data_IF_444317928431
#
_entry.id   IF_444317928431
#
_cell.length_a   1.000
_cell.length_b   1.000
_cell.length_c   1.000
_cell.angle_alpha   90.00
_cell.angle_beta   90.00
_cell.angle_gamma   90.00
#
_symmetry.space_group_name_H-M   'P 1'
#
loop_
_entity.id
_entity.type
_entity.pdbx_description
1 polymer ?
#
# COMPACT_ATOMS: atom_id res chain seq x y z
N UNK A 1 23.52 19.64 -10.34
CA UNK A 1 22.21 18.77 -10.32
C UNK A 1 21.52 19.65 -9.46
N UNK A 2 20.58 20.44 -9.75
CA UNK A 2 19.82 21.16 -8.92
C UNK A 2 18.57 20.16 -8.28
N UNK A 3 18.67 20.00 -7.30
CA UNK A 3 17.38 19.39 -6.87
C UNK A 3 16.04 20.18 -7.20
N UNK A 4 15.24 19.96 -8.39
CA UNK A 4 13.79 20.43 -8.11
C UNK A 4 13.10 20.32 -6.80
N UNK A 5 12.51 21.04 -6.28
CA UNK A 5 11.57 20.69 -5.32
C UNK A 5 10.06 20.62 -5.79
N UNK A 6 10.26 19.53 -6.65
CA UNK A 6 8.81 19.41 -7.17
C UNK A 6 8.02 19.29 -6.00
N UNK A 7 7.11 20.25 -6.21
CA UNK A 7 5.75 20.18 -5.35
C UNK A 7 4.55 19.40 -5.72
N UNK A 8 4.61 18.47 -4.90
CA UNK A 8 3.87 17.16 -5.21
C UNK A 8 2.36 18.00 -5.81
N UNK A 9 1.80 17.85 -6.64
CA UNK A 9 0.70 18.66 -7.18
C UNK A 9 -0.85 18.12 -6.04
N UNK A 10 -1.34 19.14 -5.69
CA UNK A 10 -2.28 19.36 -4.75
C UNK A 10 -3.47 17.70 -5.09
N UNK A 11 -4.05 17.00 -4.25
CA UNK A 11 -4.78 16.27 -4.33
C UNK A 11 -5.99 16.44 -5.34
N UNK A 12 -7.20 15.98 -6.23
CA UNK A 12 -7.43 16.52 -6.99
C UNK A 12 -9.09 15.65 -6.32
N UNK A 13 -9.97 16.95 -6.31
CA UNK A 13 -11.22 16.46 -5.96
C UNK A 13 -11.58 15.43 -6.58
N UNK A 14 -12.46 14.23 -5.61
CA UNK A 14 -12.55 13.18 -6.38
C UNK A 14 -14.31 12.84 -6.27
N UNK A 15 -14.88 14.03 -6.66
CA UNK A 15 -16.28 13.79 -6.84
C UNK A 15 -16.68 13.01 -7.59
N UNK A 16 -17.76 12.40 -7.76
CA UNK A 16 -18.48 11.65 -8.89
C UNK A 16 -17.55 9.98 -8.50
N UNK A 17 -16.39 10.37 -8.10
CA UNK A 17 -15.66 8.76 -7.54
C UNK A 17 -16.03 7.65 -7.16
N UNK A 18 -16.14 6.51 -7.01
CA UNK A 18 -16.02 5.41 -5.99
C UNK A 18 -14.90 4.89 -6.06
N UNK A 19 -14.35 4.50 -4.94
CA UNK A 19 -13.41 4.14 -4.32
C UNK A 19 -14.03 2.65 -2.93
N UNK A 20 -12.99 1.45 -3.46
CA UNK A 20 -13.28 1.04 -2.47
C UNK A 20 -11.73 0.99 -1.45
N UNK A 21 -11.72 0.51 -0.49
CA UNK A 21 -10.44 0.89 0.99
C UNK A 21 -10.51 -0.65 1.27
N UNK A 22 -9.66 -1.82 1.30
CA UNK A 22 -9.85 -2.43 2.28
C UNK A 22 -9.35 -2.58 3.86
N UNK A 23 -9.92 -2.54 4.82
CA UNK A 23 -9.10 -2.40 6.49
C UNK A 23 -9.06 -1.04 6.31
N UNK A 24 -10.15 -0.23 5.68
CA UNK A 24 -10.71 1.24 6.01
C UNK A 24 -11.30 1.70 7.29
N UNK A 25 -11.29 0.24 8.07
CA UNK A 25 -11.79 0.78 9.45
C UNK A 25 -11.02 1.28 10.76
N UNK A 26 -9.99 1.36 10.16
CA UNK A 26 -8.88 0.90 11.34
C UNK A 26 -7.09 1.70 10.68
N UNK A 27 -6.56 2.54 11.40
CA UNK A 27 -4.62 2.62 10.83
C UNK A 27 -4.61 3.72 9.77
N UNK A 28 -3.93 3.65 8.64
CA UNK A 28 -3.75 3.69 7.10
C UNK A 28 -4.86 3.76 6.55
N UNK A 29 -5.85 2.59 6.53
CA UNK A 29 -7.14 2.57 5.46
C UNK A 29 -7.93 3.37 5.87
N UNK A 30 -8.34 3.43 7.37
CA UNK A 30 -8.98 4.45 7.84
C UNK A 30 -8.71 6.18 7.30
N UNK A 31 -7.35 6.14 7.60
CA UNK A 31 -7.06 7.69 7.23
C UNK A 31 -7.34 8.03 5.65
N UNK A 32 -6.86 6.96 5.03
CA UNK A 32 -7.22 6.33 3.30
C UNK A 32 -8.34 7.07 3.01
N UNK A 33 -9.41 6.05 3.24
CA UNK A 33 -11.07 6.54 3.25
C UNK A 33 -11.34 7.93 3.51
N UNK A 34 -10.72 8.02 4.78
CA UNK A 34 -11.63 9.45 4.79
C UNK A 34 -10.76 10.42 4.70
N UNK A 35 -9.81 10.42 4.14
CA UNK A 35 -9.19 11.72 2.94
C UNK A 35 -9.92 11.88 1.59
N UNK A 36 -10.43 10.25 1.06
CA UNK A 36 -10.77 10.46 -0.42
C UNK A 36 -12.22 10.97 0.07
N UNK A 37 -13.17 10.58 0.68
CA UNK A 37 -14.36 10.66 0.88
C UNK A 37 -14.21 12.63 1.45
N UNK A 38 -13.81 13.23 1.79
CA UNK A 38 -13.53 14.48 2.35
C UNK A 38 -13.28 14.80 0.88
N UNK A 39 -12.36 14.90 -0.16
CA UNK A 39 -12.23 15.06 -1.38
C UNK A 39 -13.41 14.80 -1.92
N UNK A 40 -14.61 14.28 -1.67
CA UNK A 40 -15.70 14.35 -2.36
C UNK A 40 -16.00 12.77 -2.76
N UNK A 41 -15.39 12.10 -2.81
CA UNK A 41 -15.45 10.20 -3.35
C UNK A 41 -16.55 9.46 -2.48
N UNK A 42 -17.22 8.62 -3.32
CA UNK A 42 -18.09 7.50 -2.82
C UNK A 42 -16.73 6.77 -2.43
N UNK A 43 -16.82 6.25 -0.62
CA UNK A 43 -15.73 5.30 -0.13
C UNK A 43 -16.64 4.12 0.11
N UNK A 44 -16.48 3.22 -0.05
CA UNK A 44 -16.65 1.67 0.37
C UNK A 44 -15.44 1.14 1.53
N UNK A 45 -15.64 1.22 2.74
CA UNK A 45 -14.96 0.24 4.00
C UNK A 45 -14.97 -1.00 3.70
N UNK A 46 -14.18 -2.15 3.30
CA UNK A 46 -14.38 -3.29 3.08
C UNK A 46 -13.59 -3.78 4.37
N UNK A 47 -14.12 -4.44 5.50
CA UNK A 47 -13.20 -5.12 6.27
C UNK A 47 -14.41 -6.06 6.95
N UNK A 48 -13.84 -6.99 8.19
CA UNK A 48 -14.37 -7.92 8.41
C UNK A 48 -15.50 -7.52 9.78
N UNK A 49 -15.04 -6.46 10.43
CA UNK A 49 -15.76 -6.48 11.46
C UNK A 49 -16.74 -5.18 11.31
N UNK A 50 -18.02 -5.39 11.35
CA UNK A 50 -19.16 -4.15 10.91
C UNK A 50 -19.30 -3.14 12.43
N UNK A 51 -19.35 -3.79 13.49
CA UNK A 51 -19.38 -2.63 14.72
C UNK A 51 -18.16 -1.45 14.41
N UNK A 52 -16.76 -2.14 14.43
CA UNK A 52 -15.67 -1.04 14.04
C UNK A 52 -15.97 -0.30 12.59
N UNK A 53 -16.55 -0.88 12.01
CA UNK A 53 -16.71 -0.14 10.95
C UNK A 53 -17.77 1.20 11.21
N UNK A 54 -18.78 1.08 11.57
CA UNK A 54 -19.73 2.00 11.88
C UNK A 54 -19.14 3.12 12.55
N UNK A 55 -18.05 2.65 13.49
CA UNK A 55 -17.72 3.65 14.54
C UNK A 55 -16.65 4.30 13.35
N UNK A 56 -16.29 3.59 12.66
CA UNK A 56 -15.10 4.54 11.56
C UNK A 56 -15.55 5.34 11.02
N UNK A 57 -16.85 5.01 10.77
CA UNK A 57 -17.64 6.10 9.55
C UNK A 57 -18.28 7.40 10.54
N UNK A 58 -18.57 7.18 11.79
CA UNK A 58 -19.11 8.14 12.59
C UNK A 58 -18.56 9.31 12.62
N UNK A 59 -16.80 8.80 13.27
CA UNK A 59 -15.84 9.50 13.61
C UNK A 59 -14.86 10.27 12.35
N UNK A 60 -15.09 9.65 11.41
CA UNK A 60 -14.67 10.32 9.79
C UNK A 60 -15.15 11.86 9.63
N UNK A 61 -16.27 12.31 10.34
CA UNK A 61 -16.60 13.42 10.35
C UNK A 61 -16.54 14.29 8.79
N UNK A 62 -17.32 13.21 8.15
CA UNK A 62 -17.80 13.32 6.48
C UNK A 62 -19.08 13.45 6.49
N UNK A 63 -19.74 13.74 5.21
CA UNK A 63 -21.26 14.00 4.83
C UNK A 63 -22.02 12.43 4.73
N UNK A 64 -23.23 12.58 5.61
CA UNK A 64 -23.64 11.34 5.49
C UNK A 64 -23.83 10.56 3.85
N UNK A 65 -23.39 9.15 4.09
CA UNK A 65 -24.10 8.50 2.90
C UNK A 65 -22.84 8.24 2.06
N UNK A 66 -21.47 9.28 2.21
CA UNK A 66 -20.17 9.60 1.75
C UNK A 66 -19.35 7.98 1.78
N UNK A 67 -19.47 7.64 3.15
CA UNK A 67 -18.68 6.32 3.02
C UNK A 67 -19.63 5.40 3.74
N UNK A 68 -19.54 3.70 3.18
CA UNK A 68 -20.55 2.70 3.55
C UNK A 68 -19.49 1.74 3.87
N UNK A 69 -20.12 0.84 4.23
CA UNK A 69 -19.47 -0.53 4.60
C UNK A 69 -19.99 -1.62 4.39
N UNK A 70 -18.99 -2.76 3.63
CA UNK A 70 -19.17 -3.95 2.94
C UNK A 70 -18.46 -4.90 3.31
N UNK A 71 -18.94 -6.15 3.91
CA UNK A 71 -18.02 -7.15 4.67
C UNK A 71 -17.01 -7.90 3.55
N UNK A 72 -15.91 -8.10 3.88
CA UNK A 72 -14.98 -8.88 3.37
C UNK A 72 -14.51 -9.56 4.73
N UNK A 73 -14.16 -11.07 4.37
CA UNK A 73 -12.86 -11.94 5.18
C UNK A 73 -12.23 -12.12 4.48
N UNK A 74 -10.49 -11.70 4.07
CA UNK A 74 -9.65 -11.72 3.54
C UNK A 74 -9.14 -13.28 3.93
N UNK A 75 -9.14 -13.75 4.66
CA UNK A 75 -9.10 -14.93 5.46
C UNK A 75 -10.13 -16.26 4.14
N UNK A 76 -10.87 -15.52 3.66
CA UNK A 76 -11.93 -16.83 3.11
C UNK A 76 -12.48 -16.02 1.68
N UNK A 77 -11.46 -16.82 0.92
CA UNK A 77 -11.86 -16.21 -0.38
C UNK A 77 -13.21 -16.30 -1.14
N UNK A 78 -14.46 -17.18 -0.65
CA UNK A 78 -15.88 -17.30 -0.73
C UNK A 78 -16.84 -16.02 -0.40
N UNK A 79 -15.93 -15.51 0.37
CA UNK A 79 -16.33 -13.94 0.99
C UNK A 79 -16.07 -13.03 -0.13
N UNK A 80 -15.21 -12.53 -0.92
CA UNK A 80 -14.63 -12.23 -1.36
C UNK A 80 -15.58 -12.22 -3.19
N UNK A 81 -16.00 -13.14 -3.59
CA UNK A 81 -17.41 -13.47 -4.50
C UNK A 81 -18.31 -12.49 -3.91
N UNK A 82 -18.55 -12.86 -2.58
CA UNK A 82 -20.17 -12.09 -2.03
C UNK A 82 -19.68 -10.59 -2.07
N UNK A 83 -18.42 -10.09 -1.67
CA UNK A 83 -17.96 -8.37 -1.85
C UNK A 83 -18.64 -8.21 -2.85
N UNK A 84 -18.20 -8.66 -4.15
CA UNK A 84 -17.67 -8.62 -5.55
C UNK A 84 -19.61 -8.18 -5.91
N UNK A 85 -20.37 -9.47 -5.93
CA UNK A 85 -21.72 -9.71 -6.15
C UNK A 85 -22.71 -8.43 -5.50
N UNK A 86 -22.73 -7.80 -4.10
CA UNK A 86 -22.83 -7.42 -3.62
C UNK A 86 -22.53 -5.60 -3.87
N UNK A 87 -21.42 -5.70 -3.79
CA UNK A 87 -20.44 -4.26 -4.61
C UNK A 87 -21.34 -4.38 -6.46
N UNK A 88 -21.20 -5.01 -7.30
CA UNK A 88 -21.84 -5.06 -8.08
C UNK A 88 -23.13 -4.52 -8.56
N UNK A 89 -24.27 -4.72 -7.69
CA UNK A 89 -25.83 -4.82 -7.19
C UNK A 89 -25.98 -3.15 -7.10
N UNK A 90 -24.41 -2.64 -6.33
CA UNK A 90 -24.84 -1.12 -6.32
C UNK A 90 -23.66 0.09 -6.84
N UNK A 91 -23.23 -0.47 -7.16
CA UNK A 91 -22.17 0.52 -8.26
C UNK A 91 -22.00 0.18 -9.43
N UNK A 92 -22.24 0.63 -10.36
CA UNK A 92 -21.60 0.19 -11.80
C UNK A 92 -20.60 0.54 -12.13
N UNK A 93 -19.54 1.76 -11.29
CA UNK A 93 -18.44 2.40 -11.72
C UNK A 93 -16.98 1.77 -10.00
N UNK A 94 -16.20 1.85 -10.85
CA UNK A 94 -15.14 1.38 -9.81
C UNK A 94 -14.04 2.34 -10.33
N UNK A 95 -13.93 3.58 -9.56
CA UNK A 95 -12.36 4.25 -9.74
C UNK A 95 -11.09 3.67 -9.24
N UNK A 96 -11.53 3.26 -8.36
CA UNK A 96 -9.95 3.13 -7.56
C UNK A 96 -10.22 2.05 -6.34
N UNK A 97 -9.47 0.73 -6.04
CA UNK A 97 -8.93 0.39 -5.26
C UNK A 97 -7.74 0.77 -4.33
N UNK A 98 -7.35 0.63 -3.07
CA UNK A 98 -6.58 0.54 -1.83
C UNK A 98 -6.58 -0.68 -1.39
N UNK A 99 -5.85 -1.56 -1.62
CA UNK A 99 -5.46 -2.58 -1.19
C UNK A 99 -4.64 -3.05 0.50
N UNK A 100 -5.48 -2.39 1.31
CA UNK A 100 -4.99 -1.51 2.74
C UNK A 100 -4.20 -2.66 3.48
N UNK A 101 -5.66 -3.64 3.73
CA UNK A 101 -5.80 -4.33 5.03
C UNK A 101 -4.26 -5.49 5.05
N UNK A 102 -4.22 -6.01 6.15
CA UNK A 102 -3.42 -6.63 5.80
C UNK A 102 -2.82 -7.25 7.71
N UNK A 103 -1.85 -8.29 7.70
CA UNK A 103 -1.79 -8.76 9.25
C UNK A 103 -0.21 -9.29 9.27
N UNK A 104 0.56 -8.61 10.08
CA UNK A 104 2.01 -9.27 10.15
C UNK A 104 2.01 -10.84 10.22
N UNK A 105 1.58 -11.07 11.40
CA UNK A 105 1.66 -12.48 11.97
C UNK A 105 0.04 -12.67 12.33
N UNK A 106 -0.41 -13.97 12.19
CA UNK A 106 -1.45 -14.53 12.46
C UNK A 106 -1.77 -14.66 14.04
N UNK A 107 -0.85 -14.95 14.63
CA UNK A 107 -0.71 -15.63 16.44
C UNK A 107 -1.68 -17.38 16.25
N UNK A 108 -2.17 -17.39 15.27
CA UNK A 108 -3.27 -18.25 15.04
C UNK A 108 -2.60 -19.47 14.12
N UNK A 109 -1.95 -20.35 13.85
CA UNK A 109 -1.35 -21.19 12.79
C UNK A 109 -2.09 -21.80 11.50
N UNK A 110 -3.24 -21.55 11.83
CA UNK A 110 -4.55 -21.48 10.59
C UNK A 110 -4.76 -20.29 10.56
N UNK A 111 -4.36 -19.25 10.12
CA UNK A 111 -4.46 -18.21 9.06
C UNK A 111 -2.48 -17.28 8.41
N UNK A 112 -2.92 -18.00 7.11
CA UNK A 112 -1.86 -17.54 6.19
C UNK A 112 -1.92 -16.15 6.12
N UNK A 113 -0.63 -15.93 6.40
CA UNK A 113 -0.47 -14.33 6.45
C UNK A 113 -0.29 -14.11 4.65
N UNK A 114 0.46 -14.62 4.26
CA UNK A 114 0.31 -14.49 2.34
C UNK A 114 -1.13 -14.30 1.83
N UNK A 115 -1.95 -15.51 2.18
CA UNK A 115 -3.05 -15.47 1.53
C UNK A 115 -4.34 -14.17 2.10
N UNK A 116 -4.18 -13.84 3.10
CA UNK A 116 -4.70 -12.66 3.82
C UNK A 116 -3.99 -11.28 2.82
N UNK A 117 -2.81 -11.19 3.29
CA UNK A 117 -2.03 -10.11 2.23
C UNK A 117 -2.56 -9.72 1.31
N UNK A 118 -2.25 -11.09 0.14
CA UNK A 118 -1.62 -10.85 -0.87
C UNK A 118 -2.92 -11.62 -2.11
N UNK A 119 -3.43 -13.05 -1.79
CA UNK A 119 -4.18 -13.60 -2.80
C UNK A 119 -5.28 -13.59 -2.72
N UNK A 120 -5.98 -12.51 -1.18
CA UNK A 120 -7.66 -12.31 -1.45
C UNK A 120 -7.47 -10.76 -2.20
N UNK A 121 -6.80 -10.31 -2.32
CA UNK A 121 -6.26 -8.77 -2.91
C UNK A 121 -6.37 -8.92 -4.24
N UNK A 122 -5.41 -9.87 -4.52
CA UNK A 122 -4.99 -10.30 -6.09
C UNK A 122 -6.87 -11.44 -6.73
N UNK A 123 -7.22 -11.86 -5.64
CA UNK A 123 -8.60 -12.05 -6.29
C UNK A 123 -9.77 -11.30 -6.48
N UNK A 124 -9.47 -10.12 -5.38
CA UNK A 124 -10.54 -9.11 -5.29
C UNK A 124 -10.78 -8.19 -6.67
N UNK A 125 -9.16 -8.32 -7.22
CA UNK A 125 -8.53 -7.31 -8.13
C UNK A 125 -9.12 -7.64 -9.44
N UNK A 126 -9.20 -9.27 -9.62
CA UNK A 126 -9.65 -9.64 -10.72
C UNK A 126 -10.89 -10.07 -10.99
N UNK A 127 -11.53 -10.18 -9.80
CA UNK A 127 -13.05 -9.92 -9.99
C UNK A 127 -13.69 -8.89 -10.05
N UNK A 128 -12.66 -7.62 -9.59
CA UNK A 128 -13.43 -6.26 -10.27
C UNK A 128 -12.58 -5.75 -11.23
N UNK A 129 -11.86 -6.16 -12.25
CA UNK A 129 -11.15 -5.86 -13.48
C UNK A 129 -11.49 -5.03 -14.37
N UNK A 130 -12.81 -5.66 -14.47
CA UNK A 130 -13.66 -5.54 -15.61
C UNK A 130 -14.37 -4.16 -15.67
N UNK A 131 -14.92 -3.82 -14.21
CA UNK A 131 -15.53 -2.65 -13.77
C UNK A 131 -14.36 -1.70 -13.43
N UNK A 132 -13.16 -1.83 -12.96
CA UNK A 132 -12.46 -0.51 -13.26
C UNK A 132 -11.73 -0.20 -14.64
N UNK A 133 -11.98 -1.11 -15.62
CA UNK A 133 -11.57 -0.91 -17.20
C UNK A 133 -12.49 -0.01 -17.21
N UNK A 134 -14.34 -0.45 -17.37
CA UNK A 134 -14.76 0.18 -18.16
C UNK A 134 -15.33 1.68 -17.47
N UNK A 135 -14.50 1.69 -16.36
CA UNK A 135 -14.91 3.13 -15.37
C UNK A 135 -13.17 4.60 -15.97
N UNK A 136 -12.02 3.60 -16.12
CA UNK A 136 -11.44 4.36 -16.22
C UNK A 136 -11.32 5.12 -17.48
N UNK A 137 -10.39 5.64 -17.68
CA UNK A 137 -9.82 6.25 -19.37
C UNK A 137 -8.51 6.63 -19.54
N UNK A 138 -8.19 6.54 -20.98
CA UNK A 138 -6.68 6.74 -20.89
C UNK A 138 -6.12 8.34 -20.20
N UNK A 139 -7.02 9.42 -19.93
CA UNK A 139 -6.34 10.85 -19.34
C UNK A 139 -7.09 10.66 -17.72
N UNK A 140 -7.99 9.61 -17.33
CA UNK A 140 -8.56 9.19 -15.89
C UNK A 140 -8.24 7.82 -15.56
N UNK A 141 -7.00 7.30 -15.95
CA UNK A 141 -7.49 5.68 -15.48
C UNK A 141 -7.89 5.60 -13.90
N UNK A 142 -8.61 4.12 -14.15
CA UNK A 142 -9.10 3.84 -12.45
C UNK A 142 -7.78 3.24 -12.07
N UNK A 143 -7.71 3.24 -10.69
CA UNK A 143 -6.16 2.95 -9.59
C UNK A 143 -6.30 1.72 -9.30
N UNK A 144 -5.64 0.93 -9.23
CA UNK A 144 -5.30 -0.28 -7.85
C UNK A 144 -3.69 0.05 -7.28
N UNK A 145 -4.19 0.77 -6.08
CA UNK A 145 -3.15 0.80 -5.29
C UNK A 145 -2.64 -0.15 -4.21
N UNK A 146 -1.95 -0.89 -4.13
CA UNK A 146 -1.28 -1.96 -3.18
C UNK A 146 -0.50 -1.15 -1.89
N UNK A 147 -1.02 -1.41 -0.78
CA UNK A 147 0.35 -1.40 0.30
C UNK A 147 1.54 -2.36 0.45
N UNK A 148 2.37 -2.04 -0.15
CA UNK A 148 3.84 -3.05 0.08
C UNK A 148 4.09 -2.26 1.21
N UNK A 149 5.69 -2.68 1.36
CA UNK A 149 6.29 -1.93 2.90
C UNK A 149 7.79 -2.48 2.58
N UNK A 150 8.87 -1.61 3.02
CA UNK A 150 9.73 -1.38 2.78
C UNK A 150 10.55 -2.88 3.37
N UNK A 151 9.80 -3.91 3.71
CA UNK A 151 9.88 -5.30 4.47
C UNK A 151 9.86 -5.94 2.81
N UNK A 152 9.32 -5.96 1.80
CA UNK A 152 9.41 -6.45 0.58
C UNK A 152 10.65 -6.47 -0.40
N UNK A 153 11.77 -5.81 0.08
CA UNK A 153 13.35 -6.34 0.16
C UNK A 153 14.00 -6.93 0.98
N UNK A 154 13.38 -7.74 2.03
CA UNK A 154 14.31 -8.17 3.09
C UNK A 154 13.97 -10.13 2.91
N UNK A 155 14.00 -10.31 1.46
CA UNK A 155 13.28 -11.74 0.94
C UNK A 155 15.34 -11.98 0.46
N UNK A 156 15.70 -12.86 0.48
CA UNK A 156 16.83 -13.42 0.00
C UNK A 156 16.33 -13.98 -0.94
N UNK A 157 16.91 -13.86 -2.16
CA UNK A 157 16.83 -13.86 -3.70
C UNK A 157 17.87 -14.47 -4.39
N UNK A 158 18.46 -15.52 -4.36
CA UNK A 158 19.87 -16.08 -5.17
C UNK A 158 19.17 -15.53 -6.61
N UNK A 159 20.03 -15.63 -7.02
CA UNK A 159 20.32 -14.84 -8.70
C UNK A 159 20.08 -16.37 -9.76
N UNK A 160 19.91 -17.56 -9.07
CA UNK A 160 19.49 -18.53 -9.84
C UNK A 160 18.34 -18.95 -9.34
N UNK A 161 17.62 -18.60 -8.68
CA UNK A 161 16.31 -19.37 -8.13
C UNK A 161 14.80 -18.38 -8.09
N UNK A 162 13.84 -18.77 -8.49
CA UNK A 162 12.53 -18.12 -8.52
C UNK A 162 12.05 -18.09 -6.69
N UNK A 163 11.39 -17.08 -6.62
CA UNK A 163 11.19 -16.54 -5.75
C UNK A 163 10.13 -18.01 -4.70
N UNK A 164 10.12 -18.96 -3.94
CA UNK A 164 9.34 -20.15 -3.52
C UNK A 164 8.24 -19.56 -3.00
N UNK A 165 6.66 -19.48 -3.43
CA UNK A 165 5.83 -18.57 -3.24
C UNK A 165 5.00 -19.42 -2.27
N UNK A 166 5.49 -20.48 -2.08
CA UNK A 166 4.47 -21.53 -1.38
C UNK A 166 5.28 -21.68 0.09
N UNK A 167 6.23 -21.13 0.56
CA UNK A 167 6.75 -20.76 1.63
C UNK A 167 6.20 -20.18 2.47
N UNK A 168 6.47 -20.73 4.00
CA UNK A 168 5.73 -19.93 4.97
C UNK A 168 6.62 -18.89 5.32
N UNK A 169 8.33 -19.15 4.80
CA UNK A 169 8.95 -18.27 6.05
C UNK A 169 9.30 -16.97 5.25
N UNK A 170 9.22 -16.29 6.03
CA UNK A 170 9.29 -14.28 5.64
C UNK A 170 7.61 -14.48 4.55
N UNK A 171 6.87 -14.93 5.30
CA UNK A 171 5.30 -14.88 4.70
C UNK A 171 4.85 -13.47 4.61
N UNK A 172 5.10 -12.15 5.82
CA UNK A 172 5.16 -10.98 5.53
C UNK A 172 5.61 -10.24 4.34
N UNK A 173 6.87 -10.28 3.99
CA UNK A 173 8.08 -9.99 3.27
C UNK A 173 7.31 -10.28 2.37
N UNK A 174 7.07 -11.75 1.51
CA UNK A 174 6.53 -12.26 0.70
C UNK A 174 5.31 -11.13 0.19
N UNK A 175 4.45 -11.61 0.59
CA UNK A 175 3.23 -10.84 0.75
C UNK A 175 3.22 -9.23 0.38
N UNK A 176 4.31 -8.63 1.01
CA UNK A 176 4.57 -6.96 0.53
C UNK A 176 5.69 -6.80 -0.93
N UNK A 177 6.05 -7.60 -1.37
CA UNK A 177 7.19 -8.03 -2.50
C UNK A 177 5.81 -8.22 -3.25
N UNK A 178 4.81 -9.48 -3.27
CA UNK A 178 4.02 -9.91 -4.13
C UNK A 178 2.99 -8.71 -4.56
N UNK A 179 2.48 -8.37 -3.70
CA UNK A 179 1.36 -6.86 -3.66
C UNK A 179 2.36 -5.74 -4.65
N UNK A 180 3.45 -5.55 -4.45
CA UNK A 180 4.15 -4.54 -5.36
C UNK A 180 4.33 -5.12 -6.44
N UNK A 181 4.39 -6.73 -7.12
CA UNK A 181 4.53 -6.88 -8.28
C UNK A 181 3.12 -7.49 -9.12
N UNK A 182 2.06 -7.26 -8.00
CA UNK A 182 0.84 -7.60 -8.44
C UNK A 182 0.87 -5.89 -9.10
N UNK A 183 0.79 -4.56 -8.94
CA UNK A 183 0.81 -3.72 -9.14
C UNK A 183 1.74 -3.21 -10.76
N UNK A 184 2.49 -3.85 -10.58
CA UNK A 184 3.44 -4.03 -11.73
C UNK A 184 2.91 -4.96 -12.86
N UNK A 185 2.45 -6.04 -12.83
CA UNK A 185 1.59 -6.77 -13.71
C UNK A 185 0.70 -5.76 -14.24
N UNK A 186 -0.09 -5.23 -13.94
CA UNK A 186 -1.41 -4.74 -14.06
C UNK A 186 -1.07 -3.59 -15.06
N UNK A 187 0.23 -2.58 -14.88
CA UNK A 187 0.98 -1.90 -16.03
C UNK A 187 1.16 -2.39 -16.85
N UNK A 188 1.43 -3.98 -16.88
CA UNK A 188 2.25 -4.38 -17.91
C UNK A 188 1.60 -5.28 -19.14
N UNK A 189 0.17 -5.68 -18.36
CA UNK A 189 -0.60 -6.45 -19.18
C UNK A 189 -2.14 -5.72 -19.37
N UNK A 190 -2.70 -4.56 -18.40
CA UNK A 190 -3.97 -3.71 -18.31
C UNK A 190 -3.52 -3.02 -19.60
N UNK A 191 -4.74 -2.66 -19.72
CA UNK A 191 -4.95 -1.27 -21.34
C UNK A 191 -4.30 -0.10 -20.32
N UNK A 192 -4.37 1.75 -21.06
CA UNK A 192 -4.08 2.31 -20.35
C UNK A 192 -5.70 3.22 -19.52
N UNK A 193 -6.65 2.01 -19.76
CA UNK A 193 -7.45 2.66 -18.83
C UNK A 193 -7.39 1.87 -16.93
N UNK A 194 -6.44 1.45 -16.80
CA UNK A 194 -6.21 0.99 -15.56
C UNK A 194 -4.87 1.18 -15.21
N UNK A 195 -4.44 1.62 -13.95
CA UNK A 195 -3.11 1.99 -13.71
C UNK A 195 -2.99 1.32 -12.02
N UNK A 196 -2.02 0.21 -11.96
CA UNK A 196 -1.20 -0.54 -10.56
C UNK A 196 -0.36 0.62 -10.15
N UNK A 197 -0.32 0.53 -9.05
CA UNK A 197 0.30 1.60 -7.63
C UNK A 197 0.97 0.83 -6.70
N UNK A 198 2.03 0.53 -6.27
CA UNK A 198 2.95 -0.03 -5.76
C UNK A 198 3.05 1.25 -4.63
N UNK A 199 2.75 1.32 -3.09
CA UNK A 199 2.98 2.46 -2.24
C UNK A 199 4.04 1.41 -1.18
N UNK A 200 4.21 2.46 -0.39
CA UNK A 200 5.30 1.90 1.05
C UNK A 200 4.80 3.62 1.71
N UNK A 201 3.77 2.92 2.95
CA UNK A 201 3.55 3.75 3.52
C UNK A 201 4.40 4.62 4.65
N UNK A 202 5.91 3.88 4.80
CA UNK A 202 6.85 4.31 5.81
C UNK A 202 6.53 3.47 7.09
N UNK A 203 7.40 3.77 7.61
CA UNK A 203 7.53 3.55 9.28
C UNK A 203 6.20 3.57 10.10
N UNK A 204 5.17 3.53 9.96
CA UNK A 204 3.66 3.73 10.58
C UNK A 204 3.63 3.20 11.80
N UNK A 205 2.75 3.60 13.14
CA UNK A 205 2.94 3.04 14.18
C UNK A 205 1.40 3.10 13.98
N UNK A 206 1.21 1.25 13.49
CA UNK A 206 -0.36 0.86 13.41
C UNK A 206 -0.73 -0.01 14.53
N UNK A 207 -1.85 -0.39 14.07
CA UNK A 207 -2.43 -2.05 14.10
C UNK A 207 -1.85 -3.04 14.28
N UNK A 208 -0.76 -2.88 13.41
CA UNK A 208 0.19 -3.91 13.18
C UNK A 208 0.81 -4.81 14.05
N UNK A 209 1.32 -3.81 14.83
CA UNK A 209 2.74 -4.01 15.89
C UNK A 209 1.80 -4.17 17.35
N UNK A 210 0.51 -4.31 17.46
CA UNK A 210 0.12 -5.18 18.65
C UNK A 210 0.57 -6.14 19.21
N UNK A 211 1.05 -6.80 18.77
CA UNK A 211 1.39 -8.13 19.10
C UNK A 211 2.97 -8.16 19.34
N UNK A 212 3.85 -6.72 19.14
CA UNK A 212 4.85 -6.63 19.17
C UNK A 212 4.94 -6.18 20.84
N UNK A 213 6.32 -6.69 21.87
CA UNK A 213 6.90 -6.15 23.03
C UNK A 213 6.50 -4.83 23.37
N UNK A 214 6.33 -4.48 24.30
CA UNK A 214 5.86 -3.19 25.16
C UNK A 214 6.95 -1.73 24.96
N UNK A 215 8.40 -2.57 24.71
CA UNK A 215 9.62 -1.81 24.16
C UNK A 215 9.60 -1.57 22.68
N UNK A 216 9.02 -1.96 21.51
CA UNK A 216 8.96 -2.28 20.28
C UNK A 216 7.46 -0.86 20.18
N UNK A 217 6.60 -1.31 20.84
CA UNK A 217 5.54 -0.38 20.93
C UNK A 217 5.62 1.37 21.29
N UNK A 218 6.64 1.15 22.27
CA UNK A 218 6.95 2.47 22.91
C UNK A 218 7.79 3.17 21.87
N UNK A 219 9.32 2.57 21.24
CA UNK A 219 9.65 3.11 20.50
C UNK A 219 9.04 3.23 19.38
N UNK A 220 8.15 2.53 18.77
CA UNK A 220 7.26 2.83 17.52
C UNK A 220 6.24 4.13 17.41
N UNK A 221 6.12 4.17 18.57
CA UNK A 221 5.05 5.41 19.37
C UNK A 221 5.71 6.70 19.07
N UNK A 222 7.25 6.58 19.63
CA UNK A 222 7.74 8.10 19.62
C UNK A 222 8.63 8.37 18.26
N UNK A 223 8.76 7.08 17.10
CA UNK A 223 9.67 7.68 15.93
C UNK A 223 9.33 6.91 14.65
N UNK A 224 7.70 6.31 14.65
CA UNK A 224 6.83 6.09 14.01
C UNK A 224 6.20 7.22 13.21
N UNK A 225 5.72 7.01 11.93
CA UNK A 225 4.83 8.04 11.33
C UNK A 225 3.60 7.70 12.04
N UNK A 226 2.68 8.54 11.99
CA UNK A 226 1.37 8.34 12.44
C UNK A 226 0.32 7.86 10.59
N UNK A 227 -0.47 7.32 11.34
CA UNK A 227 -1.47 6.87 10.62
C UNK A 227 -2.22 7.63 9.12
N UNK A 228 -2.45 8.67 9.77
CA UNK A 228 -2.85 10.21 8.68
C UNK A 228 -1.38 10.69 7.80
N UNK A 229 -0.09 10.52 8.26
CA UNK A 229 1.36 10.13 7.73
C UNK A 229 0.96 9.52 6.78
N UNK A 230 1.57 8.11 7.17
CA UNK A 230 1.13 7.35 6.33
C UNK A 230 0.16 6.84 4.96
N UNK A 231 -0.91 7.23 5.33
CA UNK A 231 -2.13 7.42 3.80
C UNK A 231 -1.92 8.40 3.42
N UNK A 232 -0.58 9.68 3.47
CA UNK A 232 -0.76 10.56 2.19
C UNK A 232 0.19 10.16 1.05
N UNK A 233 0.60 8.95 1.16
CA UNK A 233 1.30 8.16 -0.20
C UNK A 233 0.18 7.64 -0.82
N UNK A 234 -0.48 6.90 -0.49
CA UNK A 234 -1.79 6.30 -1.04
C UNK A 234 -2.96 7.32 -1.54
N UNK A 235 -3.64 8.32 -0.95
CA UNK A 235 -3.84 9.25 -0.80
C UNK A 235 -3.86 10.25 -2.46
N UNK A 236 -2.33 10.10 -2.10
CA UNK A 236 -1.79 10.80 -3.65
C UNK A 236 -1.91 10.04 -4.60
N UNK A 237 -1.39 8.96 -4.80
CA UNK A 237 -1.51 8.00 -5.92
C UNK A 237 -2.87 7.67 -6.44
N UNK A 238 -3.78 7.95 -4.91
CA UNK A 238 -5.19 7.70 -5.89
C UNK A 238 -5.56 9.16 -6.71
N UNK A 239 -5.43 9.75 -6.61
CA UNK A 239 -5.49 11.61 -6.53
C UNK A 239 -5.02 12.06 -7.33
N UNK A 240 -3.54 12.19 -7.70
CA UNK A 240 -2.60 12.93 -8.24
C UNK A 240 -2.68 12.86 -9.84
N UNK A 241 -2.54 13.66 -10.63
CA UNK A 241 -2.48 14.24 -12.24
C UNK A 241 -1.37 13.50 -12.52
N UNK A 242 -0.04 13.64 -11.62
CA UNK A 242 1.21 13.30 -11.83
C UNK A 242 1.61 11.72 -12.28
N UNK A 243 0.44 10.97 -11.49
CA UNK A 243 0.31 9.17 -11.79
C UNK A 243 0.14 8.94 -13.43
N UNK A 244 -0.76 9.96 -13.91
CA UNK A 244 -1.10 9.75 -15.20
C UNK A 244 0.11 10.68 -16.22
N UNK A 245 1.25 11.24 -15.98
CA UNK A 245 1.88 11.61 -16.86
C UNK A 245 3.27 10.99 -16.74
N UNK A 246 3.49 9.79 -15.99
CA UNK A 246 4.24 8.39 -15.67
C UNK A 246 3.64 7.55 -16.62
N UNK A 247 4.08 7.46 -17.63
CA UNK A 247 4.23 6.12 -18.64
C UNK A 247 5.34 5.06 -18.12
N UNK A 248 5.77 4.95 -16.55
CA UNK A 248 6.83 3.81 -16.13
C UNK A 248 5.54 2.32 -16.40
N UNK A 249 6.17 1.46 -16.73
CA UNK A 249 6.23 -0.04 -16.26
C UNK A 249 5.69 0.10 -14.64
N UNK A 250 6.65 0.77 -13.76
CA UNK A 250 6.63 0.30 -12.49
C UNK A 250 6.34 2.08 -11.70
N UNK A 251 5.63 1.87 -11.28
CA UNK A 251 5.00 3.08 -10.09
C UNK A 251 5.00 2.91 -8.32
N UNK A 252 6.59 3.16 -8.51
CA UNK A 252 6.44 3.16 -6.56
C UNK A 252 6.68 4.15 -5.79
N UNK A 253 5.11 4.58 -5.34
CA UNK A 253 5.51 5.46 -4.52
C UNK A 253 5.34 5.61 -2.51
N UNK A 254 6.51 6.41 -2.25
CA UNK A 254 7.08 6.62 -0.85
C UNK A 254 6.22 7.60 -0.32
N UNK A 255 6.43 7.85 1.16
CA UNK A 255 6.58 9.08 2.04
C UNK A 255 7.66 9.94 1.76
N UNK A 256 7.71 11.15 1.91
CA UNK A 256 8.50 11.99 1.62
C UNK A 256 9.06 12.00 3.16
N UNK A 257 10.18 11.25 3.40
CA UNK A 257 11.26 11.46 4.62
C UNK A 257 12.46 11.91 4.31
N UNK A 258 12.49 13.01 4.55
CA UNK A 258 13.76 13.89 4.23
C UNK A 258 15.06 13.02 4.80
N UNK A 259 15.76 12.96 3.93
CA UNK A 259 17.32 12.21 4.04
C UNK A 259 17.93 12.60 4.69
N UNK A 260 18.44 12.03 5.70
CA UNK A 260 19.29 12.69 6.71
C UNK A 260 20.40 12.41 5.85
N UNK A 261 21.21 11.47 5.05
CA UNK A 261 22.27 11.48 4.24
C UNK A 261 22.11 12.78 3.20
N UNK A 262 21.35 13.52 2.65
CA UNK A 262 21.06 14.83 1.62
C UNK A 262 21.44 16.08 2.80
N UNK A 263 21.02 15.54 3.93
CA UNK A 263 21.18 17.34 4.84
C UNK A 263 23.06 16.23 5.30
N UNK A 264 23.42 15.63 5.12
CA UNK A 264 24.89 15.24 5.39
C UNK A 264 25.93 16.14 3.99
N UNK A 265 25.03 15.90 3.15
CA UNK A 265 26.27 16.56 1.72
C UNK A 265 25.80 17.94 1.74
N UNK A 266 25.08 18.73 1.87
CA UNK A 266 25.07 20.27 1.81
C UNK A 266 26.31 20.92 2.98
N UNK A 267 26.85 21.18 2.69
CA UNK A 267 28.71 21.73 2.85
C UNK A 267 27.77 23.22 3.50
N UNK A 268 26.39 24.12 3.59
CA UNK A 268 26.30 25.16 3.96
C UNK A 268 24.59 24.47 5.22
N UNK A 269 25.19 24.86 6.49
CA UNK A 269 24.48 25.17 7.53
C UNK A 269 25.45 24.83 8.94
N UNK A 270 26.19 26.25 9.53
CA UNK A 270 26.17 26.38 10.73
C UNK A 270 24.98 26.09 11.81
N UNK A 271 25.74 24.98 12.30
CA UNK A 271 24.82 25.23 13.74
C UNK A 271 25.68 24.43 15.18
N UNK A 272 25.96 24.39 15.83
CA UNK A 272 26.76 24.04 16.70
C UNK A 272 25.92 22.84 17.88
N UNK A 273 25.01 22.84 17.93
CA UNK A 273 23.53 21.69 18.29
C UNK A 273 23.18 20.55 18.07
N UNK A 274 23.94 20.19 16.44
CA UNK A 274 23.28 19.45 15.47
C UNK A 274 24.61 17.98 16.35
N UNK A 275 25.59 17.93 16.77
CA UNK A 275 27.10 17.25 16.66
C UNK A 275 26.84 15.73 17.80
N UNK A 276 25.98 16.30 18.83
CA UNK A 276 25.64 15.01 19.94
C UNK A 276 24.04 14.63 19.08
N UNK A 277 23.19 14.73 18.94
CA UNK A 277 22.09 14.57 17.93
C UNK A 277 22.14 13.31 16.98
N UNK A 278 23.24 14.23 15.73
CA UNK A 278 24.25 13.66 14.68
C UNK A 278 24.91 12.10 15.14
N UNK A 279 25.85 11.76 16.02
CA UNK A 279 25.98 10.37 16.87
C UNK A 279 24.75 9.07 16.79
N UNK A 280 24.26 9.84 17.68
CA UNK A 280 22.69 8.83 17.78
C UNK A 280 22.24 8.67 16.72
N UNK A 281 21.91 9.84 16.30
CA UNK A 281 21.16 9.23 14.75
C UNK A 281 21.72 8.30 13.70
N UNK A 282 23.04 8.64 13.47
CA UNK A 282 23.49 7.94 12.72
C UNK A 282 23.95 5.94 12.87
N UNK A 283 23.82 6.12 14.86
CA UNK A 283 24.03 4.89 14.97
C UNK A 283 22.26 4.31 14.64
N UNK A 284 21.63 5.15 15.09
CA UNK A 284 19.90 4.44 14.71
C UNK A 284 20.09 4.28 13.07
N UNK A 285 20.29 5.22 12.42
CA UNK A 285 19.89 5.32 10.93
C UNK A 285 21.17 3.76 10.43
N UNK A 286 22.20 3.66 10.90
CA UNK A 286 23.24 2.51 10.20
C UNK A 286 22.59 1.23 10.90
N UNK A 287 21.70 1.39 11.74
CA UNK A 287 21.02 0.12 12.69
C UNK A 287 19.41 -0.40 11.79
N UNK A 288 18.83 0.94 11.44
CA UNK A 288 17.78 0.65 10.56
C UNK A 288 18.32 0.54 9.36
N UNK A 289 19.69 1.34 8.65
CA UNK A 289 19.71 0.56 7.39
C UNK A 289 20.27 -0.85 7.37
N UNK A 290 20.79 -1.85 8.12
CA UNK A 290 21.45 -2.68 8.39
C UNK A 290 20.33 -3.82 8.60
N UNK A 291 18.91 -3.15 9.12
CA UNK A 291 18.04 -4.26 9.91
C UNK A 291 17.12 -4.35 8.70
N UNK A 292 16.52 -2.71 7.78
CA UNK A 292 15.31 -2.84 6.93
C UNK A 292 16.70 -2.66 5.74
N UNK A 293 17.61 -2.68 5.20
CA UNK A 293 18.58 -2.50 3.88
C UNK A 293 17.92 -1.09 3.41
N UNK A 294 18.92 -0.26 2.33
CA UNK A 294 18.84 0.84 1.49
C UNK A 294 17.44 1.92 1.27
N UNK A 295 16.42 0.60 1.52
CA UNK A 295 15.05 0.98 0.54
C UNK A 295 14.19 2.32 1.59
N UNK A 296 14.77 2.31 3.02
CA UNK A 296 14.29 3.00 4.05
C UNK A 296 14.36 4.82 3.60
N UNK A 297 15.41 5.22 3.01
CA UNK A 297 16.36 6.23 2.72
C UNK A 297 15.90 6.98 1.39
N UNK A 298 15.48 6.65 0.15
CA UNK A 298 15.28 7.00 -0.86
C UNK A 298 14.64 7.92 -1.08
N UNK A 299 14.56 9.19 -0.43
CA UNK A 299 13.66 10.04 -0.22
C UNK A 299 12.85 10.35 -1.90
N UNK A 300 11.79 10.85 -1.80
CA UNK A 300 10.95 11.38 -2.37
C UNK A 300 11.01 11.68 -3.57
N UNK A 301 11.17 10.60 -4.94
CA UNK A 301 10.96 10.56 -5.79
C UNK A 301 10.70 9.15 -5.77
N UNK A 302 9.61 8.59 -6.78
CA UNK A 302 9.61 7.17 -7.13
C UNK A 302 10.64 6.41 -6.54
N UNK A 303 10.44 5.76 -5.28
CA UNK A 303 11.08 5.01 -4.96
C UNK A 303 11.47 3.66 -5.64
N UNK A 304 13.21 3.50 -5.44
CA UNK A 304 13.46 2.34 -6.12
C UNK A 304 12.69 1.04 -6.06
N UNK A 305 12.12 0.24 -6.48
CA UNK A 305 11.51 -0.90 -6.76
C UNK A 305 12.70 -2.05 -6.13
N UNK A 306 12.64 -3.31 -5.98
CA UNK A 306 13.16 -4.34 -5.46
C UNK A 306 13.70 -4.85 -6.64
N UNK A 307 15.11 -4.98 -7.65
CA UNK A 307 14.90 -5.98 -9.22
C UNK A 307 13.90 -7.02 -9.35
N UNK A 308 13.95 -7.74 -8.27
CA UNK A 308 12.94 -8.71 -8.05
C UNK A 308 11.31 -8.10 -8.38
N UNK A 309 10.95 -7.17 -7.76
CA UNK A 309 9.82 -6.62 -8.44
C UNK A 309 9.45 -6.50 -9.63
N UNK A 310 10.28 -5.99 -10.60
CA UNK A 310 10.64 -5.60 -11.75
C UNK A 310 10.50 -6.41 -12.55
N UNK A 311 10.90 -8.13 -12.20
CA UNK A 311 11.75 -9.24 -13.04
C UNK A 311 10.26 -9.49 -13.62
N UNK A 312 10.31 -9.52 -15.37
CA UNK A 312 9.17 -10.52 -15.61
C UNK A 312 8.94 -11.77 -15.50
N UNK A 313 10.15 -12.54 -15.07
CA UNK A 313 9.99 -14.14 -14.57
C UNK A 313 9.45 -14.30 -13.79
N UNK A 314 9.60 -13.51 -12.60
CA UNK A 314 9.24 -13.68 -11.47
C UNK A 314 7.71 -13.16 -11.46
N UNK A 315 7.31 -12.04 -11.65
CA UNK A 315 5.95 -11.70 -12.28
C UNK A 315 5.28 -12.36 -12.63
N UNK A 316 5.69 -13.24 -13.51
CA UNK A 316 4.55 -14.29 -14.42
C UNK A 316 5.02 -15.78 -13.43
N UNK A 317 5.42 -15.87 -13.01
CA UNK A 317 6.01 -16.88 -11.63
C UNK A 317 5.15 -16.69 -10.96
N UNK A 318 4.78 -15.93 -9.91
CA UNK A 318 3.76 -14.99 -9.16
C UNK A 318 2.56 -15.19 -9.95
N UNK A 319 1.91 -14.81 -10.69
CA UNK A 319 0.70 -14.84 -11.50
C UNK A 319 -0.33 -15.94 -11.47
N UNK A 320 0.88 -16.67 -12.12
CA UNK A 320 0.99 -18.83 -12.48
C UNK A 320 0.72 -19.00 -10.94
N UNK A 321 1.17 -18.68 -9.83
CA UNK A 321 0.55 -19.59 -8.55
C UNK A 321 -0.26 -18.93 -8.11
N UNK A 322 -0.43 -17.76 -8.63
CA UNK A 322 -1.83 -17.15 -7.52
C UNK A 322 -3.28 -17.41 -8.36
N UNK A 323 -3.24 -17.81 -9.53
CA UNK A 323 -4.01 -18.46 -10.77
C UNK A 323 -4.55 -19.87 -10.12
N UNK A 324 -3.56 -20.40 -9.76
CA UNK A 324 -3.70 -21.95 -9.21
C UNK A 324 -4.08 -21.83 -7.65
N UNK A 325 -4.15 -21.00 -6.71
CA UNK A 325 -4.50 -21.30 -5.95
C UNK A 325 -6.39 -20.86 -6.14
N UNK A 326 -6.70 -20.16 -6.55
CA UNK A 326 -8.53 -19.53 -7.12
C UNK A 326 -8.59 -20.60 -7.50
N UNK A 327 -8.14 -21.50 -8.40
CA UNK A 327 -8.90 -22.23 -9.26
C UNK A 327 -9.09 -23.80 -8.42
N UNK A 328 -7.92 -24.18 -7.67
CA UNK A 328 -8.13 -24.90 -6.64
C UNK A 328 -9.59 -24.72 -5.52
N UNK A 329 -9.89 -23.75 -5.52
CA UNK A 329 -11.44 -23.52 -4.77
C UNK A 329 -12.56 -23.54 -5.71
#
# INVERSE_FOLDING_TARGET
>A
MFFSKTRLSPCLPTTGKVFIVTGGNTGIGYETAKQLALLGGQVIIACRNKHKAKEAIQTMGVSTGRVQYLPIFLDRLNTVKSFVAEFSNKYDRLDGIVCSAGINSSGDPDKDVFAVNFTAHFYLCSLLMDVLRKSGSSESPSRVITLSSAMHVAIPISNSTLVPWGDNTASYSRSKLALHMMANYINKHESNNVVGIAVNPGAVNSSIWRGSSSLVQTVSSLLFLTSSQGAQPSVFAMTSHDIVEQQDEFIYVTPYVPCFRCCLKSRTTTTFTCHLFRRGLLLLSNFIEATFGRCLYDSAHWGEASRVACDSKEIDHLWSFALSKIENM
#
